data_IF_256101993401
#
_entry.id   IF_256101993401
#
_cell.length_a   1.000
_cell.length_b   1.000
_cell.length_c   1.000
_cell.angle_alpha   90.00
_cell.angle_beta   90.00
_cell.angle_gamma   90.00
#
_symmetry.space_group_name_H-M   'P 1'
#
loop_
_entity.id
_entity.type
_entity.pdbx_description
1 polymer ?
#
# COMPACT_ATOMS: atom_id res chain seq x y z
N UNK A 1 -1.63 -8.16 33.87
CA UNK A 1 -2.60 -6.84 33.46
C UNK A 1 -2.12 -7.56 31.97
N UNK A 2 -3.51 -8.36 31.30
CA UNK A 2 -3.56 -9.28 30.53
C UNK A 2 -2.93 -8.12 28.94
N UNK A 3 -2.24 -7.98 28.29
CA UNK A 3 -1.87 -7.74 26.68
C UNK A 3 -3.06 -7.79 25.94
N UNK A 4 -3.56 -6.31 25.59
CA UNK A 4 -5.33 -6.34 24.73
C UNK A 4 -4.72 -6.75 23.32
N UNK A 5 -5.27 -8.16 23.22
CA UNK A 5 -4.94 -8.57 21.73
C UNK A 5 -5.23 -7.68 20.57
N UNK A 6 -4.13 -7.81 19.98
CA UNK A 6 -3.86 -6.36 19.12
C UNK A 6 -4.63 -6.66 18.06
N UNK A 7 -5.51 -7.92 17.80
CA UNK A 7 -6.49 -8.44 16.84
C UNK A 7 -8.04 -8.38 17.50
N UNK A 8 -8.12 -7.83 18.96
CA UNK A 8 -9.38 -8.14 19.50
C UNK A 8 -11.03 -7.27 18.54
N UNK A 9 -10.67 -6.43 17.68
CA UNK A 9 -11.36 -5.36 17.10
C UNK A 9 -10.57 -5.39 15.17
N UNK A 10 -10.86 -6.78 15.03
CA UNK A 10 -10.26 -7.33 13.63
C UNK A 10 -10.92 -6.38 12.37
N UNK A 11 -11.88 -5.62 12.11
CA UNK A 11 -12.81 -5.20 11.24
C UNK A 11 -12.13 -4.20 10.45
N UNK A 12 -11.86 -2.94 11.33
CA UNK A 12 -11.30 -1.46 11.22
C UNK A 12 -9.63 -2.02 10.77
N UNK A 13 -9.10 -2.90 11.12
CA UNK A 13 -7.81 -3.55 10.76
C UNK A 13 -7.51 -3.99 9.17
N UNK A 14 -8.93 -4.72 8.84
CA UNK A 14 -8.70 -5.61 7.53
C UNK A 14 -8.84 -4.75 6.53
N UNK A 15 -10.15 -3.34 7.22
CA UNK A 15 -10.03 -2.23 6.06
C UNK A 15 -8.77 -2.33 5.62
N UNK A 16 -8.34 -1.07 6.73
CA UNK A 16 -6.89 -0.49 6.27
C UNK A 16 -5.98 -1.28 6.02
N UNK A 17 -5.40 -2.78 6.20
CA UNK A 17 -4.51 -3.62 5.60
C UNK A 17 -5.16 -3.61 3.89
N UNK A 18 -6.42 -3.90 3.90
CA UNK A 18 -6.70 -3.68 2.24
C UNK A 18 -6.42 -3.20 1.62
N UNK A 19 -7.02 -1.63 2.07
CA UNK A 19 -6.79 -0.72 1.48
C UNK A 19 -5.27 -0.33 0.80
N UNK A 20 -4.71 -0.51 2.17
CA UNK A 20 -3.18 -0.16 2.12
C UNK A 20 -2.92 -1.18 0.55
N UNK A 21 -2.80 -2.46 0.67
CA UNK A 21 -2.56 -3.58 0.12
C UNK A 21 -3.34 -3.12 -1.45
N UNK A 22 -4.48 -2.45 -2.15
CA UNK A 22 -5.20 -2.23 -2.76
C UNK A 22 -4.32 -0.80 -3.39
N UNK A 23 -4.12 0.13 -3.07
CA UNK A 23 -3.17 1.11 -3.37
C UNK A 23 -1.99 0.30 -4.03
N UNK A 24 -1.05 -0.45 -3.75
CA UNK A 24 -0.36 -1.36 -3.79
C UNK A 24 0.06 -2.03 -5.41
N UNK A 25 -0.94 -2.99 -4.96
CA UNK A 25 -1.61 -4.28 -6.21
C UNK A 25 -2.75 -3.64 -7.16
N UNK A 26 -3.68 -3.06 -6.66
CA UNK A 26 -4.98 -3.14 -6.99
C UNK A 26 -5.87 -4.04 -6.23
N UNK A 27 -7.19 -3.71 -6.00
CA UNK A 27 -8.37 -4.01 -5.43
C UNK A 27 -8.97 -5.69 -5.73
N UNK A 28 -8.12 -5.89 -6.70
CA UNK A 28 -8.70 -7.44 -7.05
C UNK A 28 -8.82 -9.11 -6.19
N UNK A 29 -8.47 -9.99 -6.32
CA UNK A 29 -8.09 -11.51 -5.72
C UNK A 29 -6.88 -11.08 -5.08
N UNK A 30 -5.85 -10.75 -6.46
CA UNK A 30 -4.49 -10.27 -5.32
C UNK A 30 -4.40 -9.45 -3.88
N UNK A 31 -5.19 -8.57 -3.72
CA UNK A 31 -5.10 -8.32 -2.52
C UNK A 31 -6.14 -8.35 -1.37
N UNK A 32 -7.11 -9.34 -2.01
CA UNK A 32 -7.68 -10.44 -0.65
C UNK A 32 -6.74 -10.59 -0.16
N UNK A 33 -6.28 -11.76 -1.48
CA UNK A 33 -5.00 -12.76 -1.09
C UNK A 33 -3.80 -12.34 -0.17
N UNK A 34 -3.50 -11.16 -0.16
CA UNK A 34 -2.37 -10.54 0.43
C UNK A 34 -2.83 -10.39 1.92
N UNK A 35 -3.98 -9.69 2.09
CA UNK A 35 -4.23 -9.24 3.11
C UNK A 35 -5.12 -10.69 4.08
N UNK A 36 -5.32 -11.70 3.21
CA UNK A 36 -5.52 -12.82 4.13
C UNK A 36 -4.25 -13.24 4.52
N UNK A 37 -3.32 -13.77 3.48
CA UNK A 37 -2.11 -13.93 4.20
C UNK A 37 -1.08 -13.19 5.27
N UNK A 38 -1.37 -11.79 5.16
CA UNK A 38 -0.96 -10.73 6.51
C UNK A 38 -2.11 -11.31 7.97
N UNK A 39 -3.31 -11.25 7.81
CA UNK A 39 -4.05 -11.64 9.05
C UNK A 39 -3.68 -12.99 9.49
N UNK A 40 -3.68 -14.15 8.51
CA UNK A 40 -3.12 -15.15 9.04
C UNK A 40 -1.49 -15.92 9.59
N UNK A 41 -0.23 -14.73 9.14
CA UNK A 41 0.55 -14.27 9.81
C UNK A 41 0.10 -14.03 11.12
N UNK A 42 -0.26 -12.56 11.34
CA UNK A 42 -0.67 -11.99 12.43
C UNK A 42 -1.48 -12.81 13.31
N UNK A 43 -2.30 -13.76 13.24
CA UNK A 43 -2.61 -14.53 14.13
C UNK A 43 -1.78 -15.73 14.78
N UNK A 44 -0.72 -16.12 13.58
CA UNK A 44 0.57 -16.84 14.39
C UNK A 44 1.70 -16.55 14.67
N UNK A 45 1.80 -14.97 14.90
CA UNK A 45 2.56 -14.33 15.06
C UNK A 45 2.29 -13.47 16.67
N UNK A 46 0.77 -13.16 17.29
CA UNK A 46 0.00 -12.04 17.88
C UNK A 46 0.88 -12.20 19.05
N UNK A 47 1.80 -13.17 19.85
CA UNK A 47 2.38 -13.04 21.27
C UNK A 47 3.94 -12.37 20.91
N UNK A 48 4.30 -11.90 19.76
CA UNK A 48 4.97 -10.95 18.92
C UNK A 48 5.06 -9.69 18.65
N UNK A 49 3.54 -9.40 19.28
CA UNK A 49 3.06 -7.67 19.30
C UNK A 49 3.67 -6.89 20.42
N UNK A 50 4.45 -5.89 20.55
CA UNK A 50 4.43 -5.24 21.51
C UNK A 50 3.97 -3.94 21.31
N UNK A 51 2.79 -3.82 22.46
CA UNK A 51 2.12 -2.10 22.54
C UNK A 51 3.00 -0.94 22.44
N UNK A 52 4.27 -1.08 23.25
CA UNK A 52 5.35 -0.30 23.79
C UNK A 52 5.95 0.70 22.23
N UNK A 53 5.80 -0.56 21.38
CA UNK A 53 6.61 -0.40 20.08
C UNK A 53 5.50 0.28 18.57
N UNK A 54 4.28 0.27 19.04
CA UNK A 54 3.50 0.89 18.17
C UNK A 54 2.34 0.20 18.69
N UNK A 55 1.08 1.35 17.29
CA UNK A 55 0.12 0.54 17.34
C UNK A 55 -0.82 -1.02 16.43
N UNK A 56 -1.96 -1.54 16.74
CA UNK A 56 -1.68 -2.68 16.36
C UNK A 56 -1.54 -2.15 14.50
N UNK A 57 -2.30 -1.53 14.25
CA UNK A 57 -2.34 -1.33 12.48
C UNK A 57 -0.50 -1.23 11.94
N UNK A 58 0.19 -0.40 13.04
CA UNK A 58 1.95 -0.59 12.71
C UNK A 58 2.61 -1.58 12.18
N UNK A 59 2.32 -2.18 13.32
CA UNK A 59 2.51 -4.21 13.78
C UNK A 59 1.99 -4.50 12.13
N UNK A 60 0.90 -4.55 12.16
CA UNK A 60 0.26 -5.46 11.18
C UNK A 60 0.60 -5.04 9.34
N UNK A 61 0.93 -3.67 9.35
CA UNK A 61 1.65 -3.11 8.02
C UNK A 61 2.97 -3.56 7.94
N UNK A 62 3.82 -3.84 9.08
CA UNK A 62 5.50 -4.52 8.39
C UNK A 62 4.86 -5.74 8.02
N UNK A 63 3.80 -6.47 8.50
CA UNK A 63 3.44 -7.77 8.48
C UNK A 63 3.12 -7.90 6.70
N UNK A 64 1.92 -6.74 6.04
CA UNK A 64 1.19 -6.89 4.96
C UNK A 64 2.90 -6.20 3.97
N UNK A 65 3.62 -5.38 4.25
CA UNK A 65 5.04 -4.94 3.43
C UNK A 65 5.66 -6.32 3.09
N UNK A 66 6.10 -7.28 3.94
CA UNK A 66 6.66 -8.71 3.51
C UNK A 66 5.82 -9.55 2.80
N UNK A 67 4.57 -9.71 3.23
CA UNK A 67 3.95 -10.05 2.30
C UNK A 67 3.73 -9.65 0.66
N UNK A 68 3.35 -8.39 0.88
CA UNK A 68 4.00 -8.01 -0.35
C UNK A 68 5.03 -7.77 -1.12
N UNK A 69 5.90 -8.08 -0.96
CA UNK A 69 7.40 -8.31 -1.09
C UNK A 69 7.50 -9.94 -1.67
N UNK A 70 6.94 -10.55 -0.73
CA UNK A 70 6.95 -11.88 -1.41
C UNK A 70 5.82 -12.17 -2.59
N UNK A 71 5.09 -11.64 -2.74
CA UNK A 71 3.73 -11.25 -3.86
C UNK A 71 4.87 -11.18 -5.17
N UNK A 72 5.56 -9.66 -5.15
CA UNK A 72 6.58 -9.11 -5.93
C UNK A 72 7.54 -10.13 -6.49
N UNK A 73 7.74 -10.80 -5.35
CA UNK A 73 8.99 -11.68 -5.85
C UNK A 73 8.48 -13.15 -6.47
N UNK A 74 7.17 -13.41 -6.42
CA UNK A 74 7.02 -14.72 -6.97
C UNK A 74 6.10 -14.29 -8.50
N UNK A 75 5.91 -13.01 -8.76
CA UNK A 75 5.30 -12.44 -9.86
C UNK A 75 6.42 -12.63 -10.69
N UNK A 76 6.40 -13.27 -12.20
CA UNK A 76 7.10 -13.01 -13.52
C UNK A 76 6.80 -11.57 -13.65
N UNK A 77 7.95 -11.18 -14.66
CA UNK A 77 8.05 -9.88 -14.65
C UNK A 77 7.10 -9.93 -15.81
N UNK A 78 5.61 -10.13 -16.08
CA UNK A 78 4.98 -9.58 -17.16
C UNK A 78 4.11 -8.58 -16.70
N UNK A 79 4.49 -7.23 -17.79
CA UNK A 79 3.87 -5.94 -17.82
C UNK A 79 2.12 -6.05 -17.08
N UNK A 80 1.90 -5.67 -16.49
CA UNK A 80 0.13 -6.23 -15.57
C UNK A 80 -0.49 -5.76 -16.80
N UNK A 81 -1.30 -6.32 -17.92
CA UNK A 81 -2.48 -5.89 -18.38
C UNK A 81 -3.31 -5.62 -17.11
N UNK A 82 -4.15 -4.16 -17.45
CA UNK A 82 -5.02 -3.81 -16.41
C UNK A 82 -6.01 -4.63 -17.37
N UNK A 83 -6.70 -5.10 -15.86
CA UNK A 83 -8.16 -6.30 -16.75
C UNK A 83 -9.14 -5.01 -17.15
N UNK A 84 -9.76 -4.91 -18.57
CA UNK A 84 -10.62 -4.36 -19.19
C UNK A 84 -11.81 -4.83 -18.32
N UNK A 85 -11.90 -4.26 -17.34
CA UNK A 85 -13.54 -4.15 -16.48
C UNK A 85 -14.44 -3.46 -17.40
N UNK A 86 -15.12 -4.21 -18.65
CA UNK A 86 -16.39 -3.58 -19.21
C UNK A 86 -17.64 -2.79 -17.90
N UNK A 87 -17.43 -1.68 -17.65
CA UNK A 87 -17.88 -1.25 -16.97
C UNK A 87 -19.67 0.04 -17.73
N UNK A 88 -21.04 -0.49 -17.64
CA UNK A 88 -21.84 0.06 -18.08
C UNK A 88 -22.70 0.91 -16.86
N UNK A 89 -23.02 2.21 -17.15
CA UNK A 89 -23.37 3.33 -16.04
C UNK A 89 -22.95 3.99 -15.27
N UNK A 90 -23.91 4.72 -14.45
CA UNK A 90 -22.98 5.41 -13.61
C UNK A 90 -21.94 4.93 -12.97
N UNK A 91 -21.91 3.66 -12.16
CA UNK A 91 -20.66 2.93 -11.66
C UNK A 91 -19.12 3.50 -12.65
N UNK A 92 -19.48 3.25 -13.88
CA UNK A 92 -18.41 3.55 -14.87
C UNK A 92 -17.41 4.32 -14.28
N UNK A 93 -18.20 5.83 -13.93
CA UNK A 93 -17.16 6.81 -13.91
C UNK A 93 -16.26 6.73 -12.55
N UNK A 94 -17.02 6.27 -11.27
CA UNK A 94 -16.10 5.84 -10.01
C UNK A 94 -15.07 4.77 -10.11
N UNK A 95 -15.47 3.72 -11.25
CA UNK A 95 -14.96 2.46 -11.55
C UNK A 95 -13.74 3.09 -12.66
N UNK A 96 -13.71 4.16 -13.91
CA UNK A 96 -12.95 4.90 -14.29
C UNK A 96 -11.97 5.66 -13.68
N UNK A 97 -12.49 6.47 -12.40
CA UNK A 97 -11.49 7.20 -11.62
C UNK A 97 -10.60 6.44 -10.91
N UNK A 98 -11.22 5.53 -10.67
CA UNK A 98 -10.23 4.17 -9.49
C UNK A 98 -9.48 3.53 -10.60
N UNK A 99 -9.75 3.17 -11.90
CA UNK A 99 -8.13 2.75 -12.85
C UNK A 99 -7.49 3.52 -13.15
N UNK A 100 -7.49 5.22 -13.27
CA UNK A 100 -6.43 6.26 -13.56
C UNK A 100 -5.99 6.48 -12.49
N UNK A 101 -6.32 6.36 -11.59
CA UNK A 101 -5.45 6.77 -9.64
C UNK A 101 -4.83 5.52 -9.71
N UNK A 102 -5.02 4.32 -9.93
CA UNK A 102 -4.14 2.77 -9.87
C UNK A 102 -3.16 3.02 -10.22
N UNK A 103 -3.55 3.70 -12.03
CA UNK A 103 -2.16 3.50 -13.17
C UNK A 103 -1.57 4.71 -12.83
N UNK A 104 -2.17 5.70 -12.23
CA UNK A 104 -1.20 7.37 -12.05
C UNK A 104 -0.30 6.64 -10.45
N UNK A 105 -1.02 5.88 -9.65
CA UNK A 105 -0.11 5.44 -8.45
C UNK A 105 1.23 4.00 -9.00
N UNK A 106 0.88 3.48 -9.84
CA UNK A 106 1.92 2.50 -10.32
C UNK A 106 3.25 3.17 -11.52
N UNK A 107 2.67 4.32 -11.37
CA UNK A 107 3.97 5.19 -12.22
C UNK A 107 4.39 5.81 -11.46
N UNK A 108 4.77 5.72 -10.23
CA UNK A 108 5.00 6.36 -8.79
C UNK A 108 6.45 5.44 -8.77
N UNK A 109 7.55 6.07 -8.12
CA UNK A 109 8.43 5.58 -7.39
C UNK A 109 8.11 4.52 -6.38
N UNK A 110 8.72 3.25 -6.07
CA UNK A 110 8.19 2.50 -4.89
C UNK A 110 8.32 3.09 -3.70
N UNK A 111 9.06 4.24 -3.78
CA UNK A 111 8.79 4.88 -2.24
C UNK A 111 7.71 5.84 -2.09
N UNK A 112 7.39 6.42 -3.43
CA UNK A 112 6.18 7.38 -3.37
C UNK A 112 5.03 6.55 -3.18
N UNK A 113 5.01 5.50 -4.11
CA UNK A 113 3.65 4.38 -3.85
C UNK A 113 3.64 4.02 -2.19
N UNK A 114 4.61 3.52 -1.69
CA UNK A 114 4.57 3.13 -0.11
C UNK A 114 4.17 4.48 0.44
N UNK A 115 4.36 5.51 0.49
CA UNK A 115 4.16 6.68 0.68
C UNK A 115 2.27 7.30 1.03
N UNK A 116 2.49 7.06 -0.27
CA UNK A 116 0.56 7.49 -0.82
C UNK A 116 -0.34 6.16 -0.01
N UNK A 117 -0.25 5.00 0.18
CA UNK A 117 -0.24 3.81 0.96
C UNK A 117 -1.04 3.73 2.05
N UNK A 118 0.89 4.22 2.68
CA UNK A 118 0.12 4.39 4.33
C UNK A 118 -0.31 5.47 4.67
N UNK A 119 -0.78 6.95 3.82
CA UNK A 119 -1.54 8.12 3.97
C UNK A 119 -2.78 8.04 3.57
N UNK A 120 -3.25 7.35 2.37
CA UNK A 120 -4.50 7.33 2.42
C UNK A 120 -5.27 5.93 1.87
N UNK A 121 -4.57 4.87 1.87
CA UNK A 121 -4.77 3.20 2.32
C UNK A 121 -5.28 3.01 3.76
N UNK A 122 -4.42 2.84 4.54
CA UNK A 122 -3.87 2.63 6.02
C UNK A 122 -4.47 3.75 6.79
N UNK A 123 -4.86 5.11 6.12
CA UNK A 123 -5.00 6.20 6.67
C UNK A 123 -4.17 6.37 8.16
N UNK A 124 -2.98 6.57 8.20
CA UNK A 124 -1.77 6.79 8.64
C UNK A 124 -1.32 8.31 8.94
N UNK A 125 -1.35 9.21 10.36
CA UNK A 125 -0.66 10.07 10.06
C UNK A 125 0.96 10.00 10.04
N UNK A 126 1.02 10.94 9.42
CA UNK A 126 2.67 11.40 9.22
C UNK A 126 3.67 10.87 10.14
N UNK A 127 3.52 11.12 12.08
CA UNK A 127 4.25 10.48 12.77
C UNK A 127 4.02 9.11 13.22
N UNK A 128 2.71 8.64 12.33
CA UNK A 128 2.94 6.80 12.58
C UNK A 128 3.66 6.51 11.05
N UNK A 129 3.71 7.28 10.22
CA UNK A 129 4.11 6.62 8.92
C UNK A 129 5.99 6.82 9.28
N UNK A 130 5.90 7.78 9.95
CA UNK A 130 7.65 7.76 10.42
C UNK A 130 7.82 6.75 11.23
N UNK A 131 6.45 5.74 12.37
CA UNK A 131 7.40 4.94 13.24
C UNK A 131 7.36 3.30 11.98
N UNK A 132 6.48 3.53 11.01
CA UNK A 132 6.38 2.35 10.16
C UNK A 132 8.04 2.32 9.19
N UNK A 133 8.16 3.69 8.65
CA UNK A 133 8.96 3.80 7.90
C UNK A 133 10.61 3.61 8.29
N UNK A 134 10.55 4.04 9.82
CA UNK A 134 11.45 4.78 10.31
C UNK A 134 12.42 6.01 10.32
N UNK A 135 11.44 6.91 9.18
CA UNK A 135 11.68 8.55 8.76
C UNK A 135 11.92 9.15 9.87
N UNK A 136 12.00 10.11 10.00
CA UNK A 136 11.67 11.23 10.52
C UNK A 136 10.31 12.06 10.24
N UNK A 137 9.29 12.51 11.14
CA UNK A 137 8.29 12.96 10.84
C UNK A 137 8.08 14.07 10.11
N UNK A 138 8.85 15.16 9.83
CA UNK A 138 9.17 16.31 8.94
C UNK A 138 9.51 15.72 7.22
N UNK A 139 10.24 15.06 7.30
CA UNK A 139 11.10 14.01 6.04
C UNK A 139 9.94 13.08 5.52
N UNK A 140 8.58 12.78 6.18
CA UNK A 140 7.86 12.07 5.59
C UNK A 140 6.89 12.87 5.17
N UNK A 141 6.37 14.35 5.91
CA UNK A 141 5.82 15.42 5.61
C UNK A 141 6.65 15.76 3.84
N UNK A 142 7.09 16.20 4.34
CA UNK A 142 8.38 16.54 2.96
C UNK A 142 7.83 15.51 1.59
N UNK A 143 8.04 14.45 1.80
CA UNK A 143 8.37 13.42 1.05
C UNK A 143 6.72 12.88 0.38
N UNK A 144 5.48 13.27 0.86
CA UNK A 144 4.03 13.20 0.73
C UNK A 144 4.04 14.37 0.02
N UNK A 145 3.86 15.16 0.37
CA UNK A 145 4.09 16.96 -0.32
C UNK A 145 4.54 16.60 -1.55
N UNK A 146 5.44 16.15 -1.92
CA UNK A 146 6.27 15.75 -3.44
C UNK A 146 5.49 14.52 -3.99
N UNK A 147 5.40 13.39 -3.06
CA UNK A 147 4.56 12.40 -4.05
C UNK A 147 3.12 13.14 -4.45
N UNK A 148 2.39 13.55 -3.56
CA UNK A 148 1.20 14.24 -4.01
C UNK A 148 1.29 14.99 -5.80
N UNK A 149 1.96 16.08 -5.35
CA UNK A 149 2.51 17.01 -6.62
C UNK A 149 2.73 15.88 -7.84
N UNK A 150 3.75 14.99 -7.67
CA UNK A 150 3.83 13.48 -8.53
C UNK A 150 2.71 13.14 -9.54
N UNK A 151 1.88 12.28 -8.51
CA UNK A 151 0.47 11.79 -8.24
C UNK A 151 -0.26 12.81 -9.35
N UNK A 152 -0.43 14.03 -8.69
CA UNK A 152 -1.08 14.70 -9.23
C UNK A 152 -0.61 15.29 -11.26
N UNK A 153 0.54 15.73 -10.84
CA UNK A 153 1.16 15.73 -12.46
C UNK A 153 0.74 14.15 -13.34
N UNK A 154 1.13 13.03 -12.52
CA UNK A 154 0.60 11.94 -13.36
C UNK A 154 -0.82 12.09 -14.02
N UNK A 155 -1.73 12.26 -13.30
CA UNK A 155 -3.22 12.02 -13.53
C UNK A 155 -3.21 13.63 -14.54
N UNK A 156 -2.54 14.44 -14.39
CA UNK A 156 -3.07 15.43 -15.78
C UNK A 156 -2.84 15.15 -16.76
N UNK A 157 -0.94 14.81 -17.28
CA UNK A 157 -0.35 14.68 -18.44
C UNK A 157 -0.82 13.27 -18.62
N UNK A 158 -0.72 11.84 -18.21
CA UNK A 158 -0.76 10.71 -18.11
C UNK A 158 1.12 10.10 -18.07
N UNK A 159 2.07 10.90 -18.00
CA UNK A 159 3.38 10.76 -18.23
C UNK A 159 3.81 10.03 -17.00
N UNK A 160 4.46 9.13 -17.06
CA UNK A 160 5.32 8.79 -15.54
C UNK A 160 6.95 10.21 -15.52
N UNK A 161 6.57 10.14 -14.28
CA UNK A 161 7.44 11.12 -13.63
C UNK A 161 8.84 11.29 -14.21
N UNK A 162 9.66 12.27 -15.00
CA UNK A 162 10.69 12.00 -15.35
C UNK A 162 12.39 11.79 -14.18
N UNK A 163 12.43 10.71 -13.49
CA UNK A 163 12.87 10.43 -12.61
C UNK A 163 13.96 9.10 -12.45
N UNK A 164 15.05 9.18 -11.86
CA UNK A 164 15.66 7.57 -12.09
C UNK A 164 14.85 6.60 -12.09
N UNK A 165 14.97 6.10 -13.22
CA UNK A 165 13.82 4.88 -13.13
C UNK A 165 13.88 3.70 -12.54
N UNK A 166 12.65 2.69 -12.31
CA UNK A 166 12.82 1.63 -11.60
C UNK A 166 13.90 0.82 -12.39
N UNK A 167 15.08 0.31 -11.18
CA UNK A 167 16.48 -0.12 -11.43
C UNK A 167 15.61 -1.50 -11.61
N UNK A 168 15.70 -2.35 -13.14
CA UNK A 168 15.80 -3.12 -13.50
C UNK A 168 16.28 -4.03 -12.73
N UNK A 169 16.71 -5.09 -12.02
CA UNK A 169 17.74 -5.66 -11.68
C UNK A 169 17.47 -6.82 -12.36
N UNK A 170 18.90 -6.23 -13.56
CA UNK A 170 19.40 -7.54 -14.15
C UNK A 170 19.64 -8.56 -13.53
N UNK A 171 19.51 -9.58 -13.11
CA UNK A 171 20.28 -10.77 -12.86
C UNK A 171 20.86 -11.23 -13.91
N UNK A 172 22.67 -11.22 -13.32
CA UNK A 172 23.70 -11.83 -14.08
C UNK A 172 23.70 -13.15 -12.77
#
# INVERSE_FOLDING_TARGET
MADRDPLENPEPLIRRVFAYVAYRIGDGADAEDVTSATFERALRYRDTYDRRRGQPISWLLGIAGNCLSEYYANRPTTVSEVPEIAAAGELASDVAVRLDLRRAVSLLSERDAELIALRYGADLTAKQIAEVTGMRTNAVEVALHRSLATLRRVLETGEAPAGPGRRQRVAE
#
